data_IF_435205400682
#
_entry.id   IF_435205400682
#
_cell.length_a   1.000
_cell.length_b   1.000
_cell.length_c   1.000
_cell.angle_alpha   90.00
_cell.angle_beta   90.00
_cell.angle_gamma   90.00
#
_symmetry.space_group_name_H-M   'P 1'
#
loop_
_entity.id
_entity.type
_entity.pdbx_description
1 polymer ?
#
# COMPACT_ATOMS: atom_id res chain seq x y z
N UNK A 1 -1.99 61.57 17.19
CA UNK A 1 -1.46 60.35 16.76
C UNK A 1 -1.29 58.71 17.45
N UNK A 2 -2.56 57.93 17.32
CA UNK A 2 -2.37 56.72 18.22
C UNK A 2 -3.68 55.81 18.34
N UNK A 3 -4.38 56.00 17.20
CA UNK A 3 -5.57 55.19 16.67
C UNK A 3 -5.18 53.85 15.90
N UNK A 4 -3.75 54.36 14.92
CA UNK A 4 -3.05 53.27 13.50
C UNK A 4 -2.24 51.84 14.26
N UNK A 5 -1.95 52.58 15.85
CA UNK A 5 -1.39 51.05 16.48
C UNK A 5 -2.17 49.92 16.55
N UNK A 6 -3.59 50.35 17.09
CA UNK A 6 -4.38 49.55 17.66
C UNK A 6 -4.87 48.49 16.75
N UNK A 7 -5.07 49.15 15.19
CA UNK A 7 -5.47 48.34 13.88
C UNK A 7 -4.82 47.43 13.32
N UNK A 8 -3.69 47.14 13.60
CA UNK A 8 -2.44 46.75 13.13
C UNK A 8 -1.91 45.44 13.66
N UNK A 9 -2.28 45.55 15.41
CA UNK A 9 -2.31 44.46 16.42
C UNK A 9 -3.35 43.40 16.28
N UNK A 10 -4.56 44.13 15.75
CA UNK A 10 -5.83 43.22 15.67
C UNK A 10 -5.57 42.48 14.47
N UNK A 11 -4.84 43.11 13.52
CA UNK A 11 -4.82 42.50 11.76
C UNK A 11 -3.67 41.52 12.09
N UNK A 12 -2.75 41.44 12.20
CA UNK A 12 -1.64 40.59 13.16
C UNK A 12 -2.59 39.32 14.41
N UNK A 13 -3.19 39.89 14.75
CA UNK A 13 -3.89 38.64 15.56
C UNK A 13 -5.14 37.88 14.92
N UNK A 14 -5.37 38.06 14.00
CA UNK A 14 -6.09 37.01 12.55
C UNK A 14 -5.29 36.24 11.44
N UNK A 15 -4.08 36.29 11.73
CA UNK A 15 -2.98 35.85 11.14
C UNK A 15 -2.29 34.48 11.38
N UNK A 16 -2.78 34.61 12.30
CA UNK A 16 -2.49 33.32 13.22
C UNK A 16 -3.14 32.29 13.05
N UNK A 17 -3.81 32.10 11.96
CA UNK A 17 -4.28 30.41 11.22
C UNK A 17 -3.43 29.34 11.83
N UNK A 18 -3.55 28.68 12.54
CA UNK A 18 -2.59 27.62 12.24
C UNK A 18 -2.37 26.93 11.23
N UNK A 19 -1.85 26.85 10.27
CA UNK A 19 -1.52 26.29 9.12
C UNK A 19 -1.71 24.99 9.83
N UNK A 20 -2.97 23.90 9.04
CA UNK A 20 -3.12 22.91 9.67
C UNK A 20 -2.57 21.79 8.98
N UNK A 21 -1.33 21.76 9.41
CA UNK A 21 -1.02 20.81 9.67
C UNK A 21 -1.67 19.56 10.54
N UNK A 22 -2.67 19.23 9.70
CA UNK A 22 -2.77 17.66 10.41
C UNK A 22 -2.18 16.64 10.63
N UNK A 23 -2.28 16.16 12.31
CA UNK A 23 -1.40 15.41 13.18
C UNK A 23 -0.81 14.06 11.88
N UNK A 24 0.01 14.31 11.30
CA UNK A 24 0.37 13.17 10.93
C UNK A 24 0.31 11.96 11.75
N UNK A 25 -0.99 11.13 10.82
CA UNK A 25 -1.26 10.05 12.09
C UNK A 25 0.29 9.19 12.72
N UNK A 26 0.60 8.60 13.98
CA UNK A 26 2.01 8.46 14.87
C UNK A 26 2.29 7.41 13.88
N UNK A 27 1.18 6.24 13.42
CA UNK A 27 1.62 5.73 11.95
C UNK A 27 2.22 5.63 10.76
N UNK A 28 2.19 7.02 10.67
CA UNK A 28 3.09 7.07 9.35
C UNK A 28 4.17 7.93 9.06
N UNK A 29 4.55 8.31 10.58
CA UNK A 29 5.82 8.73 10.95
C UNK A 29 7.32 7.70 10.74
N UNK A 30 6.18 6.41 11.15
CA UNK A 30 7.27 5.16 11.11
C UNK A 30 7.23 4.75 9.72
N UNK A 31 6.40 4.53 9.04
CA UNK A 31 5.65 3.59 7.99
C UNK A 31 7.56 3.69 7.12
N UNK A 32 7.61 4.32 6.81
CA UNK A 32 9.07 3.73 6.00
C UNK A 32 10.64 3.02 6.33
N UNK A 33 10.46 3.37 7.60
CA UNK A 33 11.16 2.43 8.24
C UNK A 33 10.54 0.70 8.67
N UNK A 34 9.12 0.53 8.74
CA UNK A 34 8.04 -0.41 8.94
C UNK A 34 8.40 -1.16 7.57
N UNK A 35 8.41 -0.72 6.89
CA UNK A 35 8.18 -0.98 4.91
C UNK A 35 9.00 -1.99 4.65
N UNK A 36 10.42 -2.29 4.78
CA UNK A 36 10.98 -3.59 4.71
C UNK A 36 10.30 -4.66 5.60
N UNK A 37 10.27 -4.14 6.53
CA UNK A 37 9.77 -5.64 7.29
C UNK A 37 8.41 -6.13 7.11
N UNK A 38 7.62 -5.08 6.27
CA UNK A 38 5.95 -5.93 6.08
C UNK A 38 6.66 -6.28 4.58
N UNK A 39 7.52 -5.57 3.78
CA UNK A 39 7.31 -6.59 2.31
C UNK A 39 8.56 -7.90 2.44
N UNK A 40 9.47 -8.02 3.59
CA UNK A 40 9.67 -8.87 4.17
C UNK A 40 9.29 -10.09 4.48
N UNK A 41 7.66 -9.70 5.09
CA UNK A 41 6.70 -10.59 5.49
C UNK A 41 5.82 -10.83 4.42
N UNK A 42 5.48 -10.19 3.07
CA UNK A 42 5.07 -11.19 2.11
C UNK A 42 6.08 -11.64 1.30
N UNK A 43 6.95 -11.65 1.21
CA UNK A 43 8.01 -12.23 0.71
C UNK A 43 7.67 -13.64 1.44
N UNK A 44 8.02 -13.89 2.29
CA UNK A 44 7.91 -14.99 3.23
C UNK A 44 6.71 -15.74 3.56
N UNK A 45 5.70 -15.17 3.28
CA UNK A 45 4.57 -15.66 3.01
C UNK A 45 4.06 -16.33 1.87
N UNK A 46 4.28 -15.69 0.85
CA UNK A 46 4.74 -15.88 -0.88
C UNK A 46 5.21 -17.34 -0.83
N UNK A 47 6.70 -17.27 -0.11
CA UNK A 47 7.43 -18.90 -0.52
C UNK A 47 6.24 -20.16 0.25
N UNK A 48 5.10 -19.64 0.93
CA UNK A 48 4.79 -21.38 1.59
C UNK A 48 3.83 -21.56 0.28
N UNK A 49 3.39 -20.77 -0.69
CA UNK A 49 2.95 -21.12 -1.93
C UNK A 49 3.57 -21.28 -3.22
N UNK A 50 4.78 -20.42 -3.05
CA UNK A 50 5.25 -20.68 -4.65
C UNK A 50 5.70 -21.72 -5.48
N UNK A 51 5.97 -22.81 -4.75
CA UNK A 51 6.34 -24.15 -5.57
C UNK A 51 5.12 -24.96 -5.96
N UNK A 52 4.01 -24.77 -5.37
CA UNK A 52 2.66 -25.16 -5.95
C UNK A 52 1.82 -23.72 -6.84
N UNK A 53 2.30 -22.64 -7.12
CA UNK A 53 1.51 -22.65 -8.26
C UNK A 53 2.89 -22.51 -9.54
N UNK A 54 4.18 -22.47 -9.35
CA UNK A 54 5.43 -22.98 -10.13
C UNK A 54 5.06 -24.32 -10.76
N UNK A 55 4.57 -25.44 -9.98
CA UNK A 55 4.62 -26.69 -10.18
C UNK A 55 3.24 -26.44 -11.01
N UNK A 56 2.57 -25.79 -11.19
CA UNK A 56 0.90 -25.52 -11.70
C UNK A 56 0.92 -24.76 -13.16
N UNK A 57 2.38 -23.69 -13.68
CA UNK A 57 2.59 -23.03 -14.99
C UNK A 57 3.24 -23.77 -15.51
N UNK A 58 2.92 -24.20 -16.75
CA UNK A 58 3.27 -24.62 -18.13
C UNK A 58 3.38 -24.34 -18.57
N UNK A 59 3.60 -23.06 -18.98
CA UNK A 59 4.23 -22.15 -20.10
C UNK A 59 4.65 -20.80 -19.49
N UNK A 60 5.64 -21.60 -19.16
CA UNK A 60 7.15 -20.49 -18.70
C UNK A 60 7.89 -19.37 -19.40
N UNK A 61 7.35 -20.04 -20.88
CA UNK A 61 7.83 -19.31 -22.21
C UNK A 61 7.19 -17.82 -22.44
N UNK A 62 6.01 -17.85 -21.49
CA UNK A 62 5.42 -16.52 -21.45
C UNK A 62 5.47 -15.35 -20.25
N UNK A 63 6.05 -14.03 -20.16
CA UNK A 63 6.24 -13.40 -18.93
C UNK A 63 5.07 -12.19 -18.56
N UNK A 64 3.88 -12.92 -18.06
CA UNK A 64 3.07 -11.79 -18.03
C UNK A 64 3.15 -10.60 -17.22
N UNK A 65 4.13 -10.61 -15.97
CA UNK A 65 4.87 -9.11 -15.67
C UNK A 65 6.21 -8.65 -16.35
N UNK A 66 5.84 -8.46 -17.62
CA UNK A 66 7.06 -7.97 -18.28
C UNK A 66 7.06 -6.18 -18.00
N UNK A 67 8.50 -5.48 -18.41
CA UNK A 67 8.82 -4.39 -18.42
C UNK A 67 7.72 -3.12 -19.08
N UNK A 68 7.25 -3.69 -20.11
CA UNK A 68 5.98 -2.86 -20.82
C UNK A 68 4.73 -2.74 -20.00
N UNK A 69 4.28 -4.09 -19.31
CA UNK A 69 3.10 -4.28 -18.23
C UNK A 69 3.48 -3.22 -17.17
N UNK A 70 4.79 -3.24 -16.44
CA UNK A 70 5.14 -2.80 -15.06
C UNK A 70 5.00 -0.68 -15.92
N UNK A 71 4.96 -0.66 -17.06
CA UNK A 71 4.95 0.87 -17.37
C UNK A 71 3.71 1.47 -17.73
N UNK A 72 2.85 0.72 -17.92
CA UNK A 72 0.87 0.38 -18.25
C UNK A 72 0.23 0.76 -16.92
N UNK A 73 1.12 0.01 -16.09
CA UNK A 73 0.51 0.17 -14.89
C UNK A 73 0.30 1.87 -14.52
N UNK A 74 -0.56 2.44 -14.06
CA UNK A 74 -0.85 3.99 -13.74
C UNK A 74 -0.17 3.88 -12.44
N UNK A 75 -0.09 2.37 -11.72
CA UNK A 75 0.58 2.75 -9.86
C UNK A 75 0.10 1.42 -9.62
N UNK A 76 1.70 1.26 -8.48
CA UNK A 76 1.61 -0.05 -8.30
C UNK A 76 -0.05 -0.60 -7.40
N UNK A 77 -0.50 0.56 -6.54
CA UNK A 77 -1.82 0.44 -6.10
C UNK A 77 -2.76 -0.16 -6.96
N UNK A 78 -2.70 -0.29 -8.08
CA UNK A 78 -3.87 -1.14 -9.32
C UNK A 78 -3.46 -2.08 -9.33
N UNK A 79 -1.91 -2.35 -9.47
CA UNK A 79 -1.64 -4.23 -9.71
C UNK A 79 -2.24 -4.41 -8.19
N UNK A 80 -1.80 -4.04 -6.97
CA UNK A 80 -2.58 -4.51 -5.53
C UNK A 80 -3.56 -4.73 -5.58
N UNK A 81 -4.51 -3.87 -6.14
CA UNK A 81 -5.96 -4.07 -7.00
C UNK A 81 -6.17 -5.43 -7.79
N UNK A 82 -5.46 -5.80 -8.61
CA UNK A 82 -5.95 -6.84 -9.26
C UNK A 82 -5.63 -7.98 -8.54
N UNK A 83 -4.41 -8.24 -8.06
CA UNK A 83 -4.01 -9.21 -6.99
C UNK A 83 -5.09 -9.61 -6.16
N UNK A 84 -5.47 -8.80 -5.29
CA UNK A 84 -6.58 -8.96 -4.70
C UNK A 84 -7.79 -9.26 -5.04
N UNK A 85 -8.89 -8.45 -5.98
CA UNK A 85 -9.91 -8.94 -6.14
C UNK A 85 -10.37 -10.14 -7.52
N UNK A 86 -9.09 -9.71 -8.03
CA UNK A 86 -9.06 -11.44 -8.79
C UNK A 86 -8.50 -12.28 -8.95
N UNK A 87 -6.95 -12.20 -8.97
CA UNK A 87 -5.81 -13.53 -8.90
C UNK A 87 -6.17 -14.08 -7.73
N UNK A 88 -6.03 -13.73 -6.59
CA UNK A 88 -6.16 -14.04 -5.24
C UNK A 88 -7.27 -14.95 -5.24
N UNK A 89 -8.33 -14.64 -4.88
CA UNK A 89 -9.77 -15.04 -5.01
C UNK A 89 -10.33 -16.33 -5.82
N UNK A 90 -9.51 -16.26 -7.11
CA UNK A 90 -9.43 -16.94 -8.06
C UNK A 90 -8.71 -18.22 -7.98
N UNK A 91 -7.49 -17.89 -7.36
CA UNK A 91 -6.75 -19.00 -7.24
C UNK A 91 -6.98 -19.91 -5.62
N UNK A 92 -7.62 -19.16 -4.73
CA UNK A 92 -7.96 -19.70 -3.23
C UNK A 92 -8.92 -20.79 -3.71
N UNK A 93 -9.74 -20.73 -5.18
CA UNK A 93 -10.36 -22.09 -5.38
C UNK A 93 -10.27 -23.55 -5.37
N UNK A 94 -8.56 -23.43 -6.36
CA UNK A 94 -7.42 -24.12 -7.33
C UNK A 94 -7.45 -25.47 -5.89
N UNK A 95 -7.22 -24.77 -4.54
CA UNK A 95 -6.26 -25.68 -3.55
C UNK A 95 -6.63 -25.18 -2.41
N UNK A 96 -7.42 -26.42 -1.58
CA UNK A 96 -7.93 -26.30 0.29
C UNK A 96 -6.48 -26.22 1.05
N UNK A 97 -5.45 -26.86 0.65
CA UNK A 97 -4.33 -26.89 1.32
C UNK A 97 -3.22 -25.71 1.32
N UNK A 98 -3.23 -25.00 -0.03
CA UNK A 98 -3.04 -23.39 0.45
C UNK A 98 -3.99 -22.38 0.65
N UNK A 99 -5.18 -22.38 1.09
CA UNK A 99 -6.20 -21.78 0.57
C UNK A 99 -5.71 -20.43 1.75
N UNK A 100 -5.98 -21.30 3.23
CA UNK A 100 -5.55 -20.35 4.39
C UNK A 100 -4.02 -19.19 3.71
N UNK A 101 -2.98 -19.85 3.33
CA UNK A 101 -1.74 -18.73 3.03
C UNK A 101 -2.14 -17.75 1.86
N UNK A 102 -2.92 -18.50 0.69
CA UNK A 102 -3.40 -17.31 -0.37
C UNK A 102 -4.10 -16.23 0.88
N UNK A 103 -5.44 -16.80 1.95
CA UNK A 103 -5.85 -15.70 2.47
C UNK A 103 -4.79 -14.97 3.64
N UNK A 104 -4.05 -15.29 3.96
CA UNK A 104 -3.11 -14.22 4.53
C UNK A 104 -2.13 -13.60 3.70
N UNK A 105 -1.36 -14.17 2.62
CA UNK A 105 -1.19 -13.57 1.68
C UNK A 105 -1.81 -12.06 1.23
N UNK A 106 -3.45 -12.14 1.35
CA UNK A 106 -4.20 -11.46 0.49
C UNK A 106 -4.09 -10.06 1.40
N UNK A 107 -4.38 -10.69 3.09
CA UNK A 107 -4.47 -9.68 3.98
C UNK A 107 -3.43 -8.92 4.11
N UNK A 108 -1.83 -9.27 4.07
CA UNK A 108 -1.18 -8.63 4.14
C UNK A 108 -0.42 -7.98 2.82
N UNK A 109 -1.15 -7.85 1.53
CA UNK A 109 -1.49 -6.96 0.62
C UNK A 109 -2.65 -5.48 0.69
N UNK A 110 -3.46 -6.37 1.34
CA UNK A 110 -4.42 -5.25 1.94
C UNK A 110 -3.93 -4.07 2.83
N UNK A 111 -3.44 -4.91 3.25
CA UNK A 111 -2.78 -4.10 5.16
C UNK A 111 -1.69 -2.86 3.97
N UNK A 112 -0.70 -3.41 3.86
CA UNK A 112 -0.17 -2.32 2.76
C UNK A 112 -0.68 -1.41 2.60
N UNK A 113 -1.55 -1.78 1.37
CA UNK A 113 -2.66 -1.10 0.55
C UNK A 113 -2.71 0.07 1.00
N UNK A 114 -3.19 -0.11 2.18
CA UNK A 114 -4.48 0.69 3.45
C UNK A 114 -3.03 1.34 4.27
N UNK A 115 -2.10 0.85 4.35
CA UNK A 115 -1.36 1.85 4.74
C UNK A 115 -0.58 2.73 4.01
N UNK A 116 0.13 2.29 2.87
CA UNK A 116 0.60 3.60 1.59
C UNK A 116 -0.62 4.66 1.29
N UNK A 117 -2.34 3.81 1.35
CA UNK A 117 -2.83 5.05 1.03
C UNK A 117 -3.17 6.26 1.45
N UNK A 118 -2.58 5.68 3.34
CA UNK A 118 -3.02 6.76 4.69
C UNK A 118 -1.48 7.83 4.70
N UNK A 119 -0.63 7.46 4.23
CA UNK A 119 0.82 8.14 5.05
C UNK A 119 1.46 8.95 3.53
#
# INVERSE_FOLDING_TARGET
MQTCSALVLLLLAASTLPARCSPTEPSCLHFPELLPAKLKELRIKFEEIKDYFQSKDDELSIQLLSSELLDEFKSVSEMMRFYTEEVLPSAMKTSTHHQQSMGDLGNLLLSLKATMRRC
#
